data_IF_129761841479
#
_entry.id   IF_129761841479
#
_cell.length_a   1.000
_cell.length_b   1.000
_cell.length_c   1.000
_cell.angle_alpha   90.00
_cell.angle_beta   90.00
_cell.angle_gamma   90.00
#
_symmetry.space_group_name_H-M   'P 1'
#
loop_
_entity.id
_entity.type
_entity.pdbx_description
1 polymer ?
#
# COMPACT_ATOMS: atom_id res chain seq x y z
N UNK A 1 2.93 -4.53 0.12
CA UNK A 1 3.56 -5.57 -0.84
C UNK A 1 1.95 -4.79 -2.27
N UNK A 2 2.54 -4.47 -3.50
CA UNK A 2 1.77 -4.27 -4.31
C UNK A 2 0.81 -5.39 -4.60
N UNK A 3 -0.61 -4.64 -4.19
CA UNK A 3 -1.41 -5.53 -4.18
C UNK A 3 -2.13 -5.77 -2.63
N UNK A 4 -2.02 -4.58 -1.78
CA UNK A 4 -2.64 -5.42 -0.75
C UNK A 4 -4.26 -5.62 0.06
N UNK A 5 -4.58 -5.88 0.67
CA UNK A 5 -6.07 -6.13 1.03
C UNK A 5 -6.54 -5.71 2.26
N UNK A 6 -7.11 -4.13 2.22
CA UNK A 6 -7.40 -3.75 3.63
C UNK A 6 -8.86 -4.08 3.95
N UNK A 7 -8.78 -4.79 4.87
CA UNK A 7 -10.27 -4.88 5.16
C UNK A 7 -10.76 -4.05 6.30
N UNK A 8 -12.20 -3.49 5.76
CA UNK A 8 -12.93 -2.43 6.63
C UNK A 8 -13.86 -2.74 7.37
N UNK A 9 -14.07 -2.47 8.79
CA UNK A 9 -14.39 -2.74 10.10
C UNK A 9 -15.75 -2.30 10.27
N UNK A 10 -16.16 -1.98 8.82
CA UNK A 10 -17.70 -1.13 8.37
C UNK A 10 -18.56 -2.07 7.47
N UNK A 11 -19.81 -1.70 7.96
CA UNK A 11 -21.53 -2.16 7.70
C UNK A 11 -22.10 -0.41 6.83
N UNK A 12 -22.44 -1.26 5.65
CA UNK A 12 -23.52 0.26 5.31
C UNK A 12 -22.96 1.34 5.41
N UNK A 13 -21.73 1.49 5.00
CA UNK A 13 -20.76 3.26 5.23
C UNK A 13 -20.87 3.44 6.57
N UNK A 14 -20.40 2.32 7.68
CA UNK A 14 -20.48 2.69 8.83
C UNK A 14 -19.39 2.03 9.81
N UNK A 15 -18.92 2.29 10.72
CA UNK A 15 -18.23 1.65 11.42
C UNK A 15 -19.29 0.89 12.17
N UNK A 16 -18.87 -0.78 12.58
CA UNK A 16 -19.36 -1.85 12.94
C UNK A 16 -19.26 -1.16 14.45
N UNK A 17 -20.35 -1.53 15.38
CA UNK A 17 -20.62 -1.63 16.90
C UNK A 17 -19.29 -2.11 17.49
N UNK A 18 -19.61 -3.22 17.15
CA UNK A 18 -18.83 -4.47 18.07
C UNK A 18 -17.13 -4.68 17.11
N UNK A 19 -16.47 -3.22 16.26
CA UNK A 19 -15.38 -3.82 15.64
C UNK A 19 -13.95 -3.27 16.51
N UNK A 20 -13.83 -3.22 17.67
CA UNK A 20 -12.71 -3.07 18.72
C UNK A 20 -13.10 -4.90 19.33
N UNK A 21 -14.11 -5.21 19.07
CA UNK A 21 -14.08 -7.32 19.48
C UNK A 21 -13.48 -7.54 18.32
N UNK A 22 -13.95 -7.49 16.54
CA UNK A 22 -13.65 -8.20 15.66
C UNK A 22 -12.03 -8.04 15.21
N UNK A 23 -11.29 -7.25 16.44
CA UNK A 23 -9.67 -7.38 15.83
C UNK A 23 -8.99 -8.35 16.16
N UNK A 24 -9.35 -9.03 16.93
CA UNK A 24 -8.55 -10.20 17.31
C UNK A 24 -9.07 -11.18 15.80
N UNK A 25 -10.15 -11.58 15.96
CA UNK A 25 -10.47 -12.62 15.27
C UNK A 25 -9.96 -12.16 13.64
N UNK A 26 -9.90 -10.66 13.17
CA UNK A 26 -9.63 -10.58 11.80
C UNK A 26 -7.59 -10.20 11.98
N UNK A 27 -6.36 -10.50 12.95
CA UNK A 27 -5.79 -10.51 13.32
C UNK A 27 -5.45 -12.00 13.17
N UNK A 28 -6.22 -13.02 13.86
CA UNK A 28 -6.10 -14.49 13.36
C UNK A 28 -6.29 -14.96 12.27
N UNK A 29 -6.64 -14.28 11.61
CA UNK A 29 -6.94 -14.17 9.98
C UNK A 29 -5.84 -13.96 8.96
N UNK A 30 -4.79 -12.69 10.07
CA UNK A 30 -3.66 -12.61 9.42
C UNK A 30 -3.61 -11.26 8.43
N UNK A 31 -4.68 -10.37 8.72
CA UNK A 31 -4.64 -9.50 8.03
C UNK A 31 -3.50 -8.21 9.38
N UNK A 32 -3.07 -7.72 7.96
CA UNK A 32 -2.28 -6.55 8.38
C UNK A 32 -3.18 -5.07 8.43
N UNK A 33 -3.71 -4.58 7.36
CA UNK A 33 -4.08 -3.37 6.58
C UNK A 33 -5.30 -3.48 7.58
N UNK A 34 -5.85 -2.85 8.51
CA UNK A 34 -7.15 -2.62 8.83
C UNK A 34 -7.80 -1.37 8.92
N UNK A 35 -9.24 -0.82 8.25
CA UNK A 35 -9.47 0.13 8.58
C UNK A 35 -11.12 0.41 9.23
N UNK A 36 -11.46 1.78 8.99
CA UNK A 36 -12.64 1.92 9.56
C UNK A 36 -13.56 2.92 9.30
N UNK A 37 -14.79 3.66 9.82
CA UNK A 37 -14.98 4.90 9.28
C UNK A 37 -14.93 6.20 9.97
N UNK A 38 -15.16 7.27 10.34
CA UNK A 38 -14.74 8.19 11.14
C UNK A 38 -17.09 8.07 11.50
N UNK A 39 -17.64 7.61 10.94
CA UNK A 39 -18.95 7.35 11.08
C UNK A 39 -19.13 6.37 11.60
N UNK A 40 -20.14 6.14 12.80
CA UNK A 40 -20.57 5.03 13.18
C UNK A 40 -20.36 4.38 14.99
N UNK A 41 -18.81 4.86 15.44
CA UNK A 41 -18.96 4.91 16.64
C UNK A 41 -18.23 6.54 17.41
N UNK A 42 -18.48 6.62 18.59
CA UNK A 42 -17.69 7.62 19.23
C UNK A 42 -15.98 7.78 19.17
N UNK A 43 -15.53 8.75 19.17
CA UNK A 43 -14.22 9.27 18.54
C UNK A 43 -12.98 8.64 19.09
N UNK A 44 -13.57 8.50 20.96
CA UNK A 44 -12.87 8.10 21.74
C UNK A 44 -12.69 6.23 21.78
N UNK A 45 -13.65 5.95 21.45
CA UNK A 45 -13.77 4.33 20.60
C UNK A 45 -12.68 4.20 19.35
N UNK A 46 -12.87 4.82 18.54
CA UNK A 46 -12.32 5.00 17.16
C UNK A 46 -10.84 4.84 17.16
N UNK A 47 -10.15 5.82 18.55
CA UNK A 47 -9.07 5.71 19.26
C UNK A 47 -8.23 4.73 19.64
N UNK A 48 -9.12 3.82 20.55
CA UNK A 48 -8.63 2.28 21.24
C UNK A 48 -8.93 1.62 19.86
N UNK A 49 -9.38 1.62 18.90
CA UNK A 49 -9.38 1.25 17.66
C UNK A 49 -8.33 0.83 16.77
N UNK A 50 -7.62 1.99 16.66
CA UNK A 50 -6.54 2.54 15.49
C UNK A 50 -5.32 2.22 16.51
N UNK A 51 -5.36 2.20 18.03
CA UNK A 51 -4.47 1.93 18.73
C UNK A 51 -3.97 0.56 18.75
N UNK A 52 -5.55 0.17 18.76
CA UNK A 52 -5.17 -1.82 18.85
C UNK A 52 -4.28 -2.14 17.63
N UNK A 53 -4.81 -1.74 16.36
CA UNK A 53 -4.35 -2.14 15.39
C UNK A 53 -2.87 -1.63 15.15
N UNK A 54 -2.73 -0.49 15.61
CA UNK A 54 -1.18 -0.41 15.58
C UNK A 54 -0.16 -1.10 16.89
N UNK A 55 -1.17 -1.18 17.68
CA UNK A 55 -0.33 -2.37 18.85
C UNK A 55 -0.24 -3.72 18.38
N UNK A 56 -0.87 -4.61 17.46
CA UNK A 56 -0.53 -5.20 16.81
C UNK A 56 0.30 -5.43 15.76
N UNK A 57 0.92 -4.09 15.50
CA UNK A 57 1.90 -4.41 14.32
C UNK A 57 0.85 -3.73 12.91
N UNK A 58 -0.36 -4.10 12.78
CA UNK A 58 -1.29 -3.16 11.44
C UNK A 58 -0.95 -1.93 11.14
N UNK A 59 -1.10 -1.83 10.28
CA UNK A 59 -1.57 -0.21 9.82
C UNK A 59 -2.89 -0.37 9.51
N UNK A 60 -3.35 1.25 10.09
CA UNK A 60 -4.26 1.81 10.25
C UNK A 60 -5.27 2.56 8.73
N UNK A 61 -6.53 2.66 8.86
CA UNK A 61 -7.08 3.54 7.30
C UNK A 61 -8.19 4.39 8.19
N UNK A 62 -8.47 5.15 8.04
CA UNK A 62 -9.95 5.80 7.89
C UNK A 62 -10.35 6.28 6.71
N UNK A 63 -11.59 6.01 6.85
CA UNK A 63 -12.39 6.46 5.40
C UNK A 63 -13.41 7.57 5.19
N UNK A 64 -13.11 8.32 4.79
CA UNK A 64 -14.05 9.99 4.32
C UNK A 64 -15.46 9.51 3.58
N UNK A 65 -16.32 9.21 3.92
CA UNK A 65 -17.47 9.05 2.88
C UNK A 65 -18.81 10.61 3.16
N UNK A 66 -18.26 11.60 3.55
CA UNK A 66 -18.94 12.87 3.65
C UNK A 66 -18.53 13.99 2.58
N UNK A 67 -19.78 13.92 2.05
CA UNK A 67 -19.72 15.38 0.95
C UNK A 67 -19.89 16.65 1.39
N UNK A 68 -20.03 17.23 2.66
CA UNK A 68 -19.80 18.41 2.35
C UNK A 68 -18.87 19.08 3.33
N UNK A 69 -18.06 20.10 3.53
CA UNK A 69 -17.11 20.71 3.70
C UNK A 69 -16.51 20.58 4.98
N UNK A 70 -17.52 20.80 5.66
CA UNK A 70 -17.66 20.68 7.15
C UNK A 70 -17.32 19.44 7.66
N UNK A 71 -18.25 18.58 7.53
CA UNK A 71 -17.78 17.07 7.48
C UNK A 71 -16.86 16.59 6.97
N UNK A 72 -16.05 16.99 5.81
CA UNK A 72 -15.09 15.80 5.96
C UNK A 72 -13.68 16.73 6.31
N UNK A 73 -13.72 18.25 6.47
CA UNK A 73 -12.41 18.62 7.27
C UNK A 73 -12.41 18.33 8.70
N UNK A 74 -13.54 17.76 9.36
CA UNK A 74 -13.95 16.72 10.49
C UNK A 74 -13.44 15.73 10.65
N UNK A 75 -13.63 15.50 9.96
CA UNK A 75 -13.02 13.38 9.19
C UNK A 75 -11.68 13.53 9.30
N UNK A 76 -11.41 14.73 8.53
CA UNK A 76 -9.71 14.97 8.25
C UNK A 76 -9.31 15.27 9.80
N UNK A 77 -9.51 15.80 10.53
CA UNK A 77 -8.79 16.19 11.60
C UNK A 77 -8.92 14.87 12.65
N UNK A 78 -10.03 14.25 12.51
CA UNK A 78 -10.10 12.74 13.47
C UNK A 78 -9.28 12.49 12.94
N UNK A 79 -8.72 11.96 11.39
CA UNK A 79 -7.39 11.07 11.15
C UNK A 79 -5.86 11.47 11.63
N UNK A 80 -5.88 12.76 11.83
CA UNK A 80 -4.96 13.42 12.28
C UNK A 80 -5.03 13.17 14.14
N UNK A 81 -5.83 13.13 14.89
CA UNK A 81 -5.84 13.02 16.13
C UNK A 81 -6.13 11.44 16.53
N UNK A 82 -6.62 10.80 15.89
CA UNK A 82 -6.50 9.16 16.07
C UNK A 82 -5.05 8.42 15.43
N UNK A 83 -4.08 9.40 15.04
CA UNK A 83 -3.17 9.01 14.53
C UNK A 83 -3.19 7.83 13.96
N UNK A 84 -3.90 7.87 12.66
CA UNK A 84 -4.16 6.55 11.67
C UNK A 84 -2.89 6.86 10.40
N UNK A 85 -2.77 5.85 9.94
CA UNK A 85 -1.57 5.46 8.86
C UNK A 85 -1.66 6.13 7.71
N UNK A 86 -3.19 6.19 7.08
CA UNK A 86 -3.82 6.37 6.20
C UNK A 86 -5.30 6.69 6.17
N UNK A 87 -5.39 7.82 4.80
CA UNK A 87 -7.01 8.72 5.19
C UNK A 87 -7.12 8.21 3.61
N UNK A 88 -8.09 7.52 3.54
CA UNK A 88 -8.84 7.23 2.47
C UNK A 88 -9.87 8.52 2.00
N UNK A 89 -10.69 8.42 0.58
CA UNK A 89 -11.61 9.40 0.10
C UNK A 89 -11.63 10.67 0.40
N UNK A 90 -12.80 11.36 0.55
CA UNK A 90 -12.40 12.99 0.16
C UNK A 90 -12.84 13.40 -1.04
N UNK A 91 -13.29 14.50 -1.51
CA UNK A 91 -13.02 14.96 -2.48
C UNK A 91 -12.39 16.61 -2.67
N UNK A 92 -12.35 17.05 -1.35
CA UNK A 92 -11.65 18.40 -1.34
C UNK A 92 -10.25 18.30 -0.72
N UNK A 93 -9.53 17.44 -1.95
CA UNK A 93 -8.15 16.99 -1.35
C UNK A 93 -7.22 18.16 -0.81
N UNK A 94 -7.49 19.89 -1.89
CA UNK A 94 -6.68 20.66 -1.28
C UNK A 94 -6.70 21.53 0.17
N UNK A 95 -8.14 21.24 0.28
CA UNK A 95 -8.82 20.97 1.76
C UNK A 95 -7.99 20.67 3.11
N UNK A 96 -8.15 19.19 2.50
CA UNK A 96 -7.95 18.32 3.59
C UNK A 96 -6.25 18.22 3.57
N UNK A 97 -5.55 18.75 2.41
CA UNK A 97 -3.94 18.34 2.69
C UNK A 97 -3.98 19.82 3.57
N UNK A 98 -4.37 20.52 3.50
CA UNK A 98 -4.38 21.86 4.70
C UNK A 98 -4.29 21.43 6.27
N UNK A 99 -5.13 20.16 6.64
CA UNK A 99 -5.43 19.96 7.96
C UNK A 99 -4.46 18.65 8.25
N UNK A 100 -4.14 17.87 6.99
CA UNK A 100 -2.96 16.98 7.34
C UNK A 100 -1.48 17.00 6.59
N UNK A 101 -1.23 18.08 6.38
CA UNK A 101 0.47 18.47 5.62
C UNK A 101 1.37 17.82 6.40
N UNK A 102 0.85 17.98 7.77
CA UNK A 102 1.97 18.35 9.25
C UNK A 102 1.62 16.90 9.68
N UNK A 103 1.47 16.07 9.93
CA UNK A 103 0.98 14.28 10.15
C UNK A 103 1.84 13.80 8.89
N UNK A 104 2.36 12.90 9.65
CA UNK A 104 3.15 11.63 8.63
C UNK A 104 2.21 10.67 7.85
N UNK A 105 0.64 10.98 7.91
CA UNK A 105 -0.18 10.25 7.37
C UNK A 105 -0.37 10.49 5.79
N UNK A 106 -0.64 9.04 5.22
CA UNK A 106 -1.07 9.07 3.91
C UNK A 106 -2.39 9.10 3.37
N UNK A 107 -2.25 10.39 2.25
CA UNK A 107 -3.69 10.69 2.20
C UNK A 107 -4.02 10.33 0.65
N UNK A 108 -5.56 9.50 0.41
CA UNK A 108 -5.57 8.97 -0.90
C UNK A 108 -7.32 9.84 -1.80
N UNK A 109 -7.22 10.80 -2.09
CA UNK A 109 -8.65 11.16 -2.41
C UNK A 109 -9.52 10.31 -2.95
N UNK A 110 -11.05 10.97 -2.97
CA UNK A 110 -11.87 10.00 -4.48
C UNK A 110 -11.29 10.61 -5.84
N UNK A 111 -10.84 9.74 -6.60
CA UNK A 111 -10.55 9.87 -8.32
C UNK A 111 -12.10 10.45 -8.76
N UNK A 112 -12.40 11.51 -9.74
CA UNK A 112 -13.40 11.74 -10.34
C UNK A 112 -14.70 12.35 -9.34
N UNK A 113 -15.71 12.66 -9.97
CA UNK A 113 -16.83 13.22 -9.38
C UNK A 113 -17.56 12.18 -8.64
N UNK A 114 -17.82 12.63 -7.16
CA UNK A 114 -18.44 11.60 -6.33
C UNK A 114 -20.00 12.27 -6.29
N UNK A 115 -21.46 11.76 -6.18
CA UNK A 115 -22.16 12.57 -5.30
C UNK A 115 -23.25 11.16 -4.58
N UNK A 116 -24.07 11.60 -4.00
CA UNK A 116 -24.96 10.77 -3.45
C UNK A 116 -24.30 10.37 -1.94
N UNK A 117 -25.25 9.44 -1.21
CA UNK A 117 -25.45 8.45 -0.03
C UNK A 117 -25.96 7.21 -0.07
N UNK A 118 -25.59 5.97 -0.56
CA UNK A 118 -23.90 5.93 -0.75
C UNK A 118 -23.63 6.19 -1.94
N UNK A 119 -21.68 6.90 -2.29
CA UNK A 119 -21.36 7.46 -3.08
C UNK A 119 -21.53 7.05 -4.24
N UNK A 120 -21.73 7.58 -5.51
CA UNK A 120 -21.67 7.26 -7.26
C UNK A 120 -20.25 7.60 -7.60
N UNK A 121 -20.15 7.45 -8.32
CA UNK A 121 -18.30 7.61 -9.44
C UNK A 121 -19.62 8.30 -10.46
N UNK A 122 -19.22 9.76 -10.85
CA UNK A 122 -19.67 9.53 -11.94
C UNK A 122 -19.23 10.09 -13.57
N UNK A 123 -19.50 10.41 -15.01
CA UNK A 123 -18.55 11.02 -15.83
C UNK A 123 -18.26 9.83 -16.70
N UNK A 124 -17.89 10.28 -17.51
CA UNK A 124 -17.10 9.00 -18.68
C UNK A 124 -15.46 8.90 -18.20
N UNK A 125 -14.91 7.77 -18.62
CA UNK A 125 -13.91 7.27 -18.13
C UNK A 125 -12.38 7.71 -18.42
N UNK A 126 -12.78 9.24 -19.24
CA UNK A 126 -11.79 10.17 -19.54
C UNK A 126 -11.36 10.75 -18.91
N UNK A 127 -12.75 11.91 -18.30
CA UNK A 127 -12.81 12.48 -17.26
C UNK A 127 -12.57 12.00 -15.90
N UNK A 128 -12.79 10.74 -15.45
CA UNK A 128 -12.13 10.52 -14.11
C UNK A 128 -10.44 10.20 -14.65
N UNK A 129 -10.04 9.75 -15.41
CA UNK A 129 -8.54 9.73 -15.62
C UNK A 129 -8.15 10.94 -15.39
N UNK A 130 -8.52 11.65 -16.12
CA UNK A 130 -7.65 13.02 -16.12
C UNK A 130 -7.83 13.69 -14.89
N UNK A 131 -9.01 13.56 -14.27
CA UNK A 131 -9.22 13.99 -12.74
C UNK A 131 -8.28 13.56 -11.72
N UNK A 132 -8.20 11.97 -11.80
CA UNK A 132 -7.03 11.35 -11.29
C UNK A 132 -5.46 11.69 -11.46
N UNK A 133 -4.87 12.05 -12.86
CA UNK A 133 -3.75 12.73 -13.18
C UNK A 133 -3.98 14.18 -12.28
N UNK A 134 -4.57 14.99 -12.29
CA UNK A 134 -4.23 16.36 -11.57
C UNK A 134 -4.22 16.08 -10.02
N UNK A 135 -5.09 15.09 -9.34
CA UNK A 135 -5.28 14.81 -7.98
C UNK A 135 -3.54 14.01 -7.62
N UNK A 136 -2.99 13.16 -8.41
CA UNK A 136 -1.87 13.06 -7.68
C UNK A 136 -0.55 13.46 -8.19
N UNK A 137 -0.55 14.70 -8.84
CA UNK A 137 0.23 15.89 -9.51
C UNK A 137 0.04 17.34 -8.16
N UNK A 138 -1.16 16.64 -7.14
CA UNK A 138 -0.88 17.75 -5.96
C UNK A 138 0.25 17.06 -4.82
N UNK A 139 0.76 17.95 -4.47
CA UNK A 139 1.88 17.73 -3.06
C UNK A 139 0.76 17.45 -1.52
N UNK A 140 1.63 16.78 -0.91
CA UNK A 140 1.00 15.43 -0.04
C UNK A 140 -0.46 14.54 -0.28
N UNK A 141 -1.24 14.38 -1.36
CA UNK A 141 -1.45 13.43 -2.50
C UNK A 141 -0.28 12.42 -2.20
N UNK A 142 -0.75 10.54 -1.91
CA UNK A 142 0.18 9.51 -1.57
C UNK A 142 -0.37 8.74 -2.63
N UNK A 143 -1.48 8.59 -3.15
CA UNK A 143 -2.18 7.58 -4.27
C UNK A 143 -3.61 8.18 -4.16
N UNK A 144 -4.38 7.46 -4.77
CA UNK A 144 -5.60 7.83 -4.82
C UNK A 144 -6.94 6.38 -4.58
N UNK A 145 -7.89 7.05 -4.13
CA UNK A 145 -9.18 6.00 -4.21
C UNK A 145 -10.20 5.95 -5.11
N UNK A 146 -10.14 4.86 -5.46
CA UNK A 146 -11.52 4.74 -6.81
C UNK A 146 -12.55 3.73 -6.77
N UNK A 147 -13.32 4.62 -6.18
CA UNK A 147 -14.94 4.07 -6.02
C UNK A 147 -14.97 3.22 -7.35
N UNK A 148 -14.69 2.03 -7.82
CA UNK A 148 -14.59 1.17 -8.77
C UNK A 148 -16.19 0.69 -8.90
N UNK A 149 -16.31 -0.03 -8.39
CA UNK A 149 -18.11 -0.93 -8.49
C UNK A 149 -19.18 0.42 -8.23
N UNK A 150 -19.05 1.68 -7.87
CA UNK A 150 -19.65 2.54 -7.82
C UNK A 150 -20.04 3.80 -9.18
N UNK A 151 -19.51 3.22 -10.02
CA UNK A 151 -19.22 3.61 -11.07
C UNK A 151 -20.14 2.62 -12.28
N UNK A 152 -21.09 3.16 -12.67
CA UNK A 152 -21.84 2.73 -13.72
C UNK A 152 -21.36 2.79 -15.45
N UNK A 153 -20.56 2.01 -15.85
CA UNK A 153 -20.22 1.46 -16.62
C UNK A 153 -18.84 0.29 -16.98
N UNK A 154 -18.28 0.13 -18.03
CA UNK A 154 -17.06 -0.49 -18.14
C UNK A 154 -15.69 -0.24 -17.25
N UNK A 155 -16.33 -1.29 -15.84
CA UNK A 155 -15.28 -1.21 -14.20
C UNK A 155 -13.84 -1.81 -14.81
N UNK A 156 -13.59 -2.30 -15.41
CA UNK A 156 -12.85 -3.33 -16.06
C UNK A 156 -11.82 -1.89 -16.37
N UNK A 157 -12.40 -1.64 -17.56
CA UNK A 157 -11.41 -0.48 -18.37
C UNK A 157 -11.21 0.86 -17.86
N UNK A 158 -12.14 1.34 -16.50
CA UNK A 158 -12.13 2.46 -15.68
C UNK A 158 -10.68 2.30 -15.14
N UNK A 159 -10.53 0.93 -14.13
CA UNK A 159 -9.52 0.87 -13.60
C UNK A 159 -8.26 0.86 -14.15
N UNK A 160 -8.12 -0.25 -15.45
CA UNK A 160 -6.82 -0.10 -16.14
C UNK A 160 -6.43 1.49 -16.38
N UNK A 161 -7.27 2.39 -16.82
CA UNK A 161 -7.42 3.77 -17.40
C UNK A 161 -7.07 4.59 -16.41
N UNK A 162 -7.26 4.49 -15.20
CA UNK A 162 -6.51 5.39 -14.02
C UNK A 162 -5.56 4.56 -13.62
N UNK A 163 -5.47 3.34 -13.24
CA UNK A 163 -3.66 3.45 -12.89
C UNK A 163 -2.68 2.86 -14.03
N UNK A 164 -3.01 2.88 -15.10
CA UNK A 164 -1.71 3.34 -16.16
C UNK A 164 -1.80 4.91 -16.21
N UNK A 165 -2.19 5.60 -15.87
CA UNK A 165 -2.92 6.97 -16.15
C UNK A 165 -2.35 7.64 -15.04
N UNK A 166 -1.92 7.12 -13.93
CA UNK A 166 -1.04 7.77 -12.63
C UNK A 166 0.60 6.93 -12.75
N UNK A 167 1.07 7.45 -11.70
CA UNK A 167 2.13 7.03 -11.20
C UNK A 167 2.52 6.86 -9.50
N UNK A 168 0.86 7.00 -9.00
CA UNK A 168 0.97 7.11 -7.46
C UNK A 168 -0.05 5.74 -7.47
N UNK A 169 0.32 4.72 -6.82
CA UNK A 169 -0.89 3.78 -5.40
C UNK A 169 -2.23 4.07 -6.00
N UNK A 170 -3.29 3.82 -6.47
CA UNK A 170 -4.24 3.47 -6.58
C UNK A 170 -5.09 2.28 -5.98
N UNK A 171 -6.07 2.84 -4.83
CA UNK A 171 -6.76 1.80 -4.21
C UNK A 171 -8.23 1.78 -4.43
N UNK A 172 -8.88 -0.08 -4.88
CA UNK A 172 -9.67 0.14 -5.43
C UNK A 172 -10.82 -0.34 -4.37
N UNK A 173 -11.98 0.74 -4.38
CA UNK A 173 -13.10 0.75 -3.26
C UNK A 173 -14.48 0.64 -4.07
N UNK A 174 -15.41 0.50 -3.11
CA UNK A 174 -16.78 0.27 -3.25
C UNK A 174 -17.28 -1.42 -3.70
N UNK A 175 -17.49 -2.16 -2.95
CA UNK A 175 -18.29 -3.05 -3.07
C UNK A 175 -17.66 -4.30 -3.67
N UNK A 176 -16.68 -4.17 -3.05
CA UNK A 176 -15.51 -5.79 -3.87
C UNK A 176 -15.98 -7.16 -2.72
N UNK A 177 -16.67 -7.95 -3.73
CA UNK A 177 -17.89 -8.96 -2.87
C UNK A 177 -17.28 -10.09 -3.44
N UNK A 178 -16.46 -10.43 -4.35
CA UNK A 178 -16.16 -11.81 -5.34
C UNK A 178 -14.52 -11.95 -5.50
N UNK A 179 -14.54 -12.75 -5.36
CA UNK A 179 -13.65 -13.21 -6.58
C UNK A 179 -12.63 -12.65 -7.83
N UNK A 180 -13.67 -12.82 -8.39
CA UNK A 180 -14.08 -11.85 -9.84
C UNK A 180 -13.14 -10.68 -9.54
N UNK A 181 -14.04 -10.03 -8.75
CA UNK A 181 -13.55 -8.38 -8.58
C UNK A 181 -12.14 -8.31 -7.89
N UNK A 182 -12.16 -9.07 -7.24
CA UNK A 182 -10.42 -8.99 -7.03
C UNK A 182 -9.27 -8.90 -7.69
N UNK A 183 -9.90 -10.46 -8.94
CA UNK A 183 -9.08 -10.72 -9.59
C UNK A 183 -9.02 -9.44 -10.50
N UNK A 184 -10.03 -8.65 -10.81
CA UNK A 184 -10.32 -7.53 -11.97
C UNK A 184 -9.16 -6.46 -11.26
N UNK A 185 -8.72 -6.29 -10.09
CA UNK A 185 -8.16 -5.12 -9.73
C UNK A 185 -6.86 -5.68 -9.80
N UNK A 186 -6.37 -6.58 -9.53
CA UNK A 186 -4.82 -7.32 -9.27
C UNK A 186 -4.83 -6.47 -10.59
N UNK A 187 -5.39 -7.36 -11.83
CA UNK A 187 -5.00 -6.93 -13.49
C UNK A 187 -5.07 -5.73 -13.85
N UNK A 188 -5.67 -4.46 -13.27
CA UNK A 188 -5.86 -3.52 -13.80
C UNK A 188 -4.67 -3.04 -13.50
N UNK A 189 -3.87 -2.88 -12.31
CA UNK A 189 -2.72 -2.63 -11.53
C UNK A 189 -2.87 -1.77 -10.77
N UNK A 190 -3.88 -2.23 -9.48
CA UNK A 190 -4.42 -1.68 -8.20
C UNK A 190 -2.81 -1.92 -7.60
N UNK A 191 -2.58 -1.09 -6.43
CA UNK A 191 -1.79 -1.28 -5.25
C UNK A 191 -2.57 -2.13 -3.98
N UNK A 192 -3.86 -1.61 -4.50
CA UNK A 192 -4.63 -2.54 -3.35
C UNK A 192 -6.56 -2.53 -3.45
N UNK A 193 -7.10 -3.02 -2.07
CA UNK A 193 -8.58 -2.60 -2.36
C UNK A 193 -9.17 -3.16 -0.82
N UNK A 194 -10.10 -2.68 -0.75
CA UNK A 194 -10.73 -2.28 0.44
C UNK A 194 -12.33 -3.52 0.45
N UNK A 195 -12.28 -4.42 1.34
CA UNK A 195 -13.26 -5.42 1.88
C UNK A 195 -13.97 -5.30 3.12
N UNK A 196 -15.02 -4.48 3.01
CA UNK A 196 -15.95 -4.01 4.32
C UNK A 196 -17.40 -5.24 4.59
N UNK A 197 -18.37 -5.20 4.54
CA UNK A 197 -19.88 -5.56 4.66
C UNK A 197 -19.66 -6.67 4.12
N UNK A 198 -19.11 -7.52 2.63
CA UNK A 198 -18.82 -8.66 2.01
C UNK A 198 -17.58 -9.61 2.84
N UNK A 199 -17.15 -9.35 3.63
CA UNK A 199 -15.99 -9.94 4.77
C UNK A 199 -17.06 -10.39 5.26
N UNK A 200 -17.46 -9.46 6.40
CA UNK A 200 -18.58 -9.29 7.49
C UNK A 200 -19.92 -10.35 7.53
N UNK A 201 -20.24 -10.74 6.08
CA UNK A 201 -21.59 -11.20 5.79
C UNK A 201 -20.97 -12.70 5.07
N UNK A 202 -19.61 -13.11 5.16
CA UNK A 202 -19.30 -14.19 4.61
C UNK A 202 -19.46 -14.46 3.34
N UNK A 203 -19.02 -13.65 2.40
CA UNK A 203 -19.42 -13.46 0.66
C UNK A 203 -18.38 -14.45 0.53
N UNK A 204 -16.73 -14.70 0.58
CA UNK A 204 -15.84 -14.56 -0.03
C UNK A 204 -15.80 -16.69 0.33
N UNK A 205 -15.44 -17.77 -0.53
CA UNK A 205 -15.61 -19.19 -0.32
C UNK A 205 -14.69 -19.78 0.34
N UNK A 206 -14.91 -19.39 2.15
CA UNK A 206 -14.27 -20.05 3.14
C UNK A 206 -13.94 -21.89 3.35
N UNK A 207 -12.83 -21.82 3.74
CA UNK A 207 -12.47 -23.46 4.17
C UNK A 207 -12.82 -23.98 5.43
N UNK A 208 -13.57 -23.18 6.05
CA UNK A 208 -14.53 -23.05 7.60
C UNK A 208 -15.22 -21.66 7.92
N UNK A 209 -16.05 -22.13 9.05
CA UNK A 209 -17.12 -20.78 9.28
C UNK A 209 -16.01 -19.80 10.52
N UNK A 210 -16.86 -18.40 9.98
CA UNK A 210 -16.28 -17.22 10.90
C UNK A 210 -15.85 -16.47 10.39
N UNK A 211 -15.15 -15.06 10.80
CA UNK A 211 -14.78 -14.10 10.40
C UNK A 211 -13.67 -14.34 10.15
N UNK A 212 -12.36 -15.15 11.10
CA UNK A 212 -11.23 -15.01 10.60
C UNK A 212 -11.24 -16.30 9.67
N UNK A 213 -11.80 -17.07 9.12
CA UNK A 213 -11.82 -17.68 7.86
C UNK A 213 -11.89 -17.40 6.85
N UNK A 214 -13.01 -16.43 7.05
CA UNK A 214 -13.50 -14.83 5.34
C UNK A 214 -12.18 -14.19 5.15
N UNK A 215 -11.92 -13.89 6.36
CA UNK A 215 -10.39 -13.01 6.04
C UNK A 215 -9.14 -13.67 5.80
N UNK A 216 -8.87 -14.93 5.65
CA UNK A 216 -8.28 -15.82 5.32
C UNK A 216 -8.41 -16.04 3.80
N UNK A 217 -10.08 -16.23 3.32
CA UNK A 217 -9.68 -16.91 1.97
C UNK A 217 -9.69 -15.82 1.21
N UNK A 218 -10.13 -14.49 1.45
CA UNK A 218 -10.05 -12.90 0.99
C UNK A 218 -8.03 -13.14 0.72
N UNK A 219 -7.29 -12.78 1.70
CA UNK A 219 -5.77 -12.76 1.75
C UNK A 219 -5.11 -14.01 0.82
N UNK A 220 -5.45 -15.20 0.50
CA UNK A 220 -5.48 -16.51 -0.23
C UNK A 220 -5.47 -15.99 -2.02
N UNK A 221 -6.40 -15.20 -1.90
CA UNK A 221 -7.52 -14.41 -3.24
C UNK A 221 -6.67 -13.16 -3.30
N UNK A 222 -5.92 -12.53 -3.04
CA UNK A 222 -5.10 -11.48 -2.72
C UNK A 222 -3.69 -12.29 -2.95
N UNK A 223 -3.43 -13.30 -2.55
CA UNK A 223 -1.90 -13.80 -3.00
C UNK A 223 -1.76 -14.33 -4.09
N UNK A 224 -3.36 -14.68 -4.74
CA UNK A 224 -3.07 -15.68 -5.80
C UNK A 224 -3.60 -14.31 -7.34
N UNK A 225 -4.32 -13.18 -6.69
CA UNK A 225 -4.11 -11.77 -7.18
C UNK A 225 -2.68 -11.05 -7.70
N UNK A 226 -2.10 -11.22 -6.42
CA UNK A 226 -1.03 -10.46 -6.78
C UNK A 226 0.40 -11.23 -7.85
N UNK A 227 0.38 -11.89 -7.77
CA UNK A 227 0.96 -13.15 -9.02
C UNK A 227 0.79 -12.45 -10.57
N UNK A 228 -0.79 -11.98 -10.21
CA UNK A 228 -1.57 -11.41 -11.93
C UNK A 228 -1.26 -9.76 -11.63
N UNK A 229 -0.62 -9.72 -10.78
CA UNK A 229 -0.83 -8.00 -10.87
C UNK A 229 0.08 -7.45 -12.00
N UNK A 230 -0.44 -6.34 -12.25
CA UNK A 230 0.65 -5.14 -13.42
C UNK A 230 1.28 -3.98 -12.94
N UNK A 231 0.52 -4.06 -11.35
CA UNK A 231 1.40 -2.68 -10.50
C UNK A 231 3.17 -2.94 -10.53
N UNK A 232 3.59 -2.08 -11.01
CA UNK A 232 5.12 -1.57 -10.82
C UNK A 232 5.56 -2.11 -9.31
N UNK A 233 6.58 -2.63 -8.75
CA UNK A 233 6.83 -3.13 -7.60
C UNK A 233 8.11 -1.75 -7.26
N UNK A 234 8.35 -1.75 -6.10
CA UNK A 234 9.85 -0.41 -5.70
C UNK A 234 10.01 -1.69 -5.26
N UNK A 235 11.50 -2.12 -5.33
CA UNK A 235 12.47 -2.51 -4.63
C UNK A 235 13.77 -1.86 -4.09
N UNK A 236 14.20 -2.22 -3.32
CA UNK A 236 15.36 -1.41 -2.94
C UNK A 236 16.45 -2.82 -3.12
N UNK A 237 17.63 -2.04 -3.64
CA UNK A 237 18.95 -2.83 -3.89
C UNK A 237 20.30 -1.99 -3.45
N UNK A 238 20.37 -2.71 -2.52
CA UNK A 238 21.83 -2.15 -1.68
C UNK A 238 23.18 -3.77 -1.67
N UNK A 239 24.16 -3.31 -1.72
CA UNK A 239 25.52 -4.06 -1.24
C UNK A 239 26.57 -3.27 -0.60
N UNK A 240 27.52 -4.05 0.27
CA UNK A 240 28.81 -3.90 0.23
C UNK A 240 29.79 -3.91 -0.78
N UNK A 241 30.98 -3.02 -0.12
CA UNK A 241 31.55 -2.75 -1.56
C UNK A 241 32.10 -4.38 -2.02
N UNK A 242 32.49 -5.12 -0.95
CA UNK A 242 32.98 -6.40 -1.33
C UNK A 242 32.10 -7.30 -1.96
N UNK A 243 30.61 -7.33 -1.97
CA UNK A 243 29.55 -8.13 -2.64
C UNK A 243 28.48 -7.30 -3.63
N UNK A 244 29.44 -6.42 -4.42
CA UNK A 244 28.69 -5.88 -5.72
C UNK A 244 28.84 -6.79 -6.90
N UNK A 245 30.15 -6.66 -6.83
CA UNK A 245 30.11 -7.80 -7.71
C UNK A 245 28.93 -9.24 -8.26
N UNK A 246 28.55 -9.76 -6.34
CA UNK A 246 27.66 -10.38 -6.68
C UNK A 246 26.52 -10.21 -6.69
N UNK A 247 26.31 -9.13 -6.28
CA UNK A 247 24.78 -8.30 -6.76
C UNK A 247 24.82 -7.83 -8.09
N UNK A 248 25.90 -7.81 -8.18
CA UNK A 248 25.83 -6.96 -9.89
C UNK A 248 25.08 -8.46 -10.89
N UNK A 249 25.82 -9.67 -10.64
CA UNK A 249 25.72 -10.80 -11.32
C UNK A 249 24.21 -11.42 -11.26
N UNK A 250 23.64 -11.36 -9.69
CA UNK A 250 22.53 -11.86 -9.48
C UNK A 250 21.13 -10.64 -10.32
N UNK A 251 21.17 -9.14 -10.57
CA UNK A 251 20.73 -8.37 -11.18
C UNK A 251 20.68 -8.58 -12.59
N UNK A 252 21.95 -9.15 -13.31
CA UNK A 252 21.79 -9.38 -14.58
C UNK A 252 21.25 -10.75 -14.67
N UNK A 253 21.40 -11.72 -14.29
CA UNK A 253 20.60 -12.60 -14.28
C UNK A 253 19.19 -12.70 -14.12
N UNK A 254 18.95 -11.74 -13.81
CA UNK A 254 16.80 -11.57 -13.27
C UNK A 254 16.78 -10.46 -14.19
N UNK A 255 17.37 -9.96 -15.23
CA UNK A 255 17.03 -8.80 -15.64
C UNK A 255 16.04 -8.52 -16.32
N UNK A 256 15.50 -9.78 -16.67
CA UNK A 256 13.94 -9.44 -17.65
C UNK A 256 12.73 -9.18 -16.37
N UNK A 257 12.96 -10.28 -15.43
CA UNK A 257 12.21 -10.44 -13.61
C UNK A 257 11.86 -8.54 -13.35
N UNK A 258 13.49 -7.66 -13.55
CA UNK A 258 13.37 -6.40 -12.73
C UNK A 258 12.79 -5.49 -13.69
N UNK A 259 12.60 -5.77 -14.86
CA UNK A 259 11.91 -4.86 -16.10
C UNK A 259 10.63 -4.42 -15.85
N UNK A 260 10.14 -3.15 -15.68
CA UNK A 260 9.25 -2.47 -15.82
C UNK A 260 8.45 -2.09 -14.07
N UNK A 261 9.79 -2.75 -12.99
CA UNK A 261 9.92 -1.95 -11.75
C UNK A 261 10.73 -0.99 -10.97
N UNK A 262 10.57 -0.86 -10.32
CA UNK A 262 11.18 0.60 -10.14
C UNK A 262 12.05 0.33 -8.68
N UNK A 263 13.42 0.22 -9.44
CA UNK A 263 14.93 0.29 -8.21
C UNK A 263 15.70 0.81 -7.88
N UNK A 264 14.87 0.99 -6.12
CA UNK A 264 15.56 2.11 -5.83
C UNK A 264 17.61 1.51 -4.75
N UNK A 265 18.24 2.61 -5.23
CA UNK A 265 19.49 1.79 -5.12
C UNK A 265 20.43 2.98 -4.37
N UNK A 266 21.55 2.68 -3.28
CA UNK A 266 22.01 3.34 -2.39
C UNK A 266 23.39 3.60 -3.85
N UNK A 267 23.74 4.98 -3.90
CA UNK A 267 24.52 5.61 -5.16
C UNK A 267 25.66 4.75 -5.59
N UNK A 268 26.90 4.16 -4.95
CA UNK A 268 27.55 3.20 -5.05
C UNK A 268 26.76 2.12 -6.42
N UNK A 269 26.08 1.18 -5.67
CA UNK A 269 25.15 -0.23 -6.41
C UNK A 269 24.56 0.46 -7.55
N UNK A 270 23.86 1.45 -7.03
CA UNK A 270 23.32 2.27 -8.72
C UNK A 270 23.67 2.69 -9.39
N UNK A 271 25.40 3.11 -9.30
CA UNK A 271 26.42 3.14 -10.46
C UNK A 271 26.50 2.11 -11.32
N UNK A 272 26.77 1.01 -10.08
CA UNK A 272 26.92 -0.23 -11.19
C UNK A 272 26.39 -0.88 -11.50
N UNK A 273 25.09 -0.76 -11.50
CA UNK A 273 23.75 -1.22 -12.05
C UNK A 273 23.41 -0.59 -13.27
N UNK A 274 23.12 0.62 -13.16
CA UNK A 274 23.39 1.76 -14.17
C UNK A 274 23.99 1.08 -15.57
N UNK A 275 25.35 1.06 -15.09
CA UNK A 275 26.34 0.55 -15.94
C UNK A 275 25.92 -0.71 -16.57
N UNK A 276 26.19 -1.83 -15.87
CA UNK A 276 25.44 -3.02 -16.24
C UNK A 276 24.46 -3.08 -16.98
N UNK A 277 22.99 -2.76 -16.78
CA UNK A 277 21.57 -2.92 -17.22
C UNK A 277 20.78 -1.90 -17.15
N UNK A 278 21.48 -1.07 -18.53
CA UNK A 278 21.01 0.06 -18.48
C UNK A 278 19.36 0.40 -18.75
N UNK A 279 18.66 -0.72 -19.45
CA UNK A 279 16.39 -0.73 -19.31
C UNK A 279 16.33 -1.00 -18.23
N UNK A 280 17.44 -0.87 -17.09
CA UNK A 280 16.41 -1.04 -15.48
C UNK A 280 15.86 0.39 -15.60
N UNK A 281 14.81 0.47 -14.81
CA UNK A 281 14.68 1.93 -14.24
C UNK A 281 15.20 1.93 -12.58
N UNK A 282 15.93 2.90 -12.33
CA UNK A 282 16.42 3.13 -11.21
C UNK A 282 16.35 4.37 -10.79
N UNK A 283 16.02 4.70 -9.08
CA UNK A 283 16.34 5.91 -8.46
C UNK A 283 17.44 5.78 -7.76
N UNK A 284 18.69 6.62 -7.90
CA UNK A 284 19.73 6.65 -6.84
C UNK A 284 19.54 7.74 -5.96
N UNK A 285 19.83 6.71 -4.56
CA UNK A 285 20.20 7.78 -3.53
C UNK A 285 21.37 8.01 -3.11
N UNK A 286 21.76 8.91 -2.07
CA UNK A 286 22.79 9.08 -1.35
C UNK A 286 24.24 7.90 -1.56
N UNK A 287 24.92 7.51 -0.86
CA UNK A 287 25.90 6.65 -0.83
C UNK A 287 25.76 6.21 0.38
N UNK A 288 26.10 4.90 0.88
CA UNK A 288 25.59 4.39 2.07
C UNK A 288 26.40 5.51 3.82
N UNK A 289 27.75 5.37 3.07
CA UNK A 289 28.40 6.02 4.11
C UNK A 289 28.46 7.24 3.98
N UNK A 290 27.37 8.29 3.31
CA UNK A 290 26.90 9.53 3.00
C UNK A 290 25.15 9.74 3.70
N UNK A 291 24.25 8.84 4.23
CA UNK A 291 23.26 8.86 4.69
C UNK A 291 22.66 7.85 3.68
N UNK A 292 22.53 7.01 2.93
CA UNK A 292 21.97 6.43 1.59
C UNK A 292 21.17 5.32 2.43
N UNK A 293 21.55 4.80 3.84
CA UNK A 293 21.13 3.21 4.17
C UNK A 293 20.13 4.02 5.23
N UNK A 294 20.44 5.21 5.49
CA UNK A 294 19.17 5.79 6.50
C UNK A 294 17.99 6.51 5.59
N UNK A 295 18.28 6.77 3.94
CA UNK A 295 17.01 7.06 2.98
C UNK A 295 16.30 5.87 2.56
N UNK A 296 17.22 4.73 2.64
CA UNK A 296 16.60 3.18 3.07
C UNK A 296 15.72 3.20 3.94
N UNK A 297 15.92 3.08 5.05
CA UNK A 297 15.44 3.17 6.10
C UNK A 297 13.91 3.82 6.45
N UNK A 298 14.10 4.77 5.49
CA UNK A 298 13.19 5.93 5.62
C UNK A 298 11.49 5.64 4.89
N UNK A 299 12.33 5.00 3.63
CA UNK A 299 11.32 4.32 2.58
C UNK A 299 10.92 3.24 3.08
N UNK A 300 11.30 2.14 3.71
CA UNK A 300 10.78 1.22 4.90
C UNK A 300 9.66 1.63 5.66
N UNK A 301 10.11 2.69 6.62
CA UNK A 301 9.48 3.36 7.76
C UNK A 301 7.91 4.22 7.06
N UNK A 302 8.06 4.82 5.63
CA UNK A 302 6.88 5.02 5.36
C UNK A 302 6.42 4.26 4.32
N UNK A 303 6.37 2.44 4.29
CA UNK A 303 5.84 2.01 3.19
C UNK A 303 5.76 2.13 1.59
N UNK A 304 6.80 2.65 1.38
CA UNK A 304 7.30 3.32 -0.15
C UNK A 304 8.22 1.48 -0.80
N UNK A 305 8.39 1.08 -0.24
CA UNK A 305 9.34 -0.24 -0.36
C UNK A 305 8.44 -1.85 -0.44
N UNK A 306 8.26 -2.51 -1.48
CA UNK A 306 7.73 -3.98 -1.34
C UNK A 306 8.63 -5.07 -0.93
N UNK A 307 10.01 -4.55 -1.21
CA UNK A 307 10.98 -5.51 -0.85
C UNK A 307 12.39 -4.56 -0.85
N UNK A 308 13.14 -5.00 0.50
CA UNK A 308 14.74 -4.61 0.38
C UNK A 308 15.76 -6.26 -0.15
N UNK A 309 16.73 -6.03 -0.83
CA UNK A 309 17.75 -6.78 -1.46
C UNK A 309 19.00 -6.11 -1.11
N UNK A 310 19.66 -6.76 0.32
CA UNK A 310 20.68 -5.82 0.52
C UNK A 310 22.02 -7.08 0.66
N UNK A 311 22.95 -7.22 -0.07
CA UNK A 311 23.02 -8.31 -0.15
C UNK A 311 25.13 -8.07 0.88
N UNK A 312 24.71 -7.97 2.29
CA UNK A 312 25.72 -7.94 3.30
C UNK A 312 26.91 -8.54 3.23
N UNK A 313 28.00 -8.33 3.79
CA UNK A 313 29.36 -9.03 4.19
C UNK A 313 29.42 -9.15 5.19
N UNK A 314 28.94 -10.44 6.13
CA UNK A 314 29.26 -10.18 7.73
C UNK A 314 30.90 -10.59 7.81
N UNK A 315 32.14 -10.70 6.89
CA UNK A 315 33.50 -11.04 7.18
C UNK A 315 34.30 -9.88 7.88
N UNK A 316 33.62 -8.79 7.27
CA UNK A 316 34.13 -7.54 7.62
C UNK A 316 33.56 -6.61 8.65
N UNK A 317 34.06 -6.02 9.53
CA UNK A 317 33.52 -4.62 10.62
C UNK A 317 33.57 -3.62 9.47
N UNK A 318 32.21 -3.61 9.09
CA UNK A 318 31.87 -2.07 8.93
C UNK A 318 31.39 -1.21 9.41
N UNK A 319 31.65 -0.04 9.04
CA UNK A 319 31.20 1.30 9.69
C UNK A 319 29.63 1.12 9.79
N UNK A 320 28.97 0.63 8.79
CA UNK A 320 27.49 0.23 8.57
C UNK A 320 27.35 -0.77 9.43
N UNK A 321 27.60 -1.71 10.70
CA UNK A 321 26.99 -2.60 11.23
C UNK A 321 25.59 -2.09 12.14
N UNK A 322 25.77 -0.30 12.47
CA UNK A 322 24.85 -0.15 13.14
C UNK A 322 23.43 0.10 12.00
N UNK A 323 24.02 0.39 11.12
CA UNK A 323 22.73 0.46 10.06
C UNK A 323 22.50 -0.12 9.26
N UNK A 324 23.15 -1.70 9.03
CA UNK A 324 22.17 -2.91 8.31
C UNK A 324 21.55 -3.25 9.97
N UNK A 325 21.85 -3.03 11.08
CA UNK A 325 20.97 -3.60 12.57
C UNK A 325 19.60 -2.92 12.14
N UNK A 326 19.93 -1.29 11.88
CA UNK A 326 18.84 -0.37 11.86
C UNK A 326 17.60 -0.27 10.88
N UNK A 327 18.54 -1.13 9.77
CA UNK A 327 17.62 -1.28 8.92
C UNK A 327 16.76 -2.78 8.90
N UNK A 328 17.79 -4.19 9.39
CA UNK A 328 16.45 -5.03 9.67
C UNK A 328 15.47 -4.66 10.56
N UNK A 329 15.78 -4.01 11.83
CA UNK A 329 14.82 -3.46 12.31
C UNK A 329 13.66 -2.97 12.07
N UNK A 330 13.95 -1.96 11.11
CA UNK A 330 12.94 -1.48 10.46
C UNK A 330 12.09 -2.25 9.50
N UNK A 331 12.83 -3.36 8.93
CA UNK A 331 11.80 -4.01 7.92
C UNK A 331 11.18 -5.21 9.08
N UNK A 332 11.48 -5.57 10.10
CA UNK A 332 10.77 -6.56 11.10
C UNK A 332 9.62 -5.54 11.60
N UNK A 333 9.68 -4.23 11.82
CA UNK A 333 8.82 -3.36 12.27
C UNK A 333 7.38 -3.22 11.52
N UNK A 334 7.77 -2.84 10.64
CA UNK A 334 6.97 -2.54 9.13
C UNK A 334 6.48 -4.13 7.87
N UNK A 335 7.09 -5.11 8.77
CA UNK A 335 6.84 -6.24 7.91
C UNK A 335 7.36 -6.13 6.42
N UNK A 336 8.47 -5.77 5.94
CA UNK A 336 9.11 -5.58 4.70
C UNK A 336 9.69 -6.22 4.15
N UNK A 337 9.63 -7.43 3.59
CA UNK A 337 10.54 -8.39 2.64
C UNK A 337 12.07 -7.94 2.96
N UNK A 338 13.19 -8.67 3.15
CA UNK A 338 14.38 -8.32 3.68
C UNK A 338 14.91 -9.29 3.35
N UNK A 339 15.89 -9.13 2.06
CA UNK A 339 17.22 -10.51 1.19
C UNK A 339 18.21 -9.90 1.74
N UNK A 340 19.22 -10.61 2.74
CA UNK A 340 20.47 -9.83 3.46
C UNK A 340 21.74 -10.85 2.95
N UNK A 341 21.54 -11.57 1.67
CA UNK A 341 22.00 -12.24 0.77
C UNK A 341 21.28 -13.06 -0.67
N UNK A 342 21.92 -13.80 -1.25
CA UNK A 342 21.51 -14.25 -3.00
C UNK A 342 20.44 -14.84 -2.51
N UNK A 343 20.68 -16.45 -1.97
CA UNK A 343 19.19 -17.12 -1.92
C UNK A 343 18.37 -16.77 -1.15
N UNK A 344 18.12 -15.74 -0.28
CA UNK A 344 17.18 -15.16 0.08
C UNK A 344 16.39 -14.36 -0.61
N UNK A 345 17.38 -13.17 -1.84
CA UNK A 345 16.82 -12.70 -2.70
C UNK A 345 16.20 -13.57 -4.30
N UNK A 346 16.84 -14.66 -4.17
CA UNK A 346 15.92 -15.60 -5.27
C UNK A 346 14.86 -15.87 -4.52
N UNK A 347 14.36 -16.34 -3.57
CA UNK A 347 13.40 -16.79 -3.31
C UNK A 347 11.99 -15.51 -3.10
N UNK A 348 12.36 -14.18 -2.66
CA UNK A 348 11.80 -12.83 -2.86
C UNK A 348 11.65 -12.50 -4.21
N UNK A 349 12.68 -12.86 -4.95
CA UNK A 349 12.24 -12.20 -6.22
C UNK A 349 11.23 -13.65 -7.22
N UNK A 350 11.38 -14.69 -7.05
CA UNK A 350 10.49 -15.86 -7.29
C UNK A 350 9.10 -15.69 -6.42
N UNK A 351 8.86 -15.06 -5.22
CA UNK A 351 7.53 -14.67 -5.07
C UNK A 351 6.84 -13.23 -5.48
N UNK A 352 7.80 -12.45 -5.93
CA UNK A 352 7.21 -11.14 -6.02
C UNK A 352 7.43 -10.37 -7.19
N UNK A 353 8.17 -11.31 -8.18
CA UNK A 353 8.32 -11.08 -10.17
C UNK A 353 8.37 -12.01 -10.67
#
# INVERSE_FOLDING_TARGET
MAFDFILMLTENDRTIPDARARIDEALEGGVRHIGFKDVGLPLGELKGLAEAIRAAGGRSYLEVVSLDEASELASARAAVELDVDCLLGGTRPKAVSRVTRDHPLRYYPFAGEITGHPSVLQGPIEAITDSARQLVDLEHVHGLDLLAYRFAGDVPALMRSVCVGVGKPVIMAGSIDSDARIMAAAESGAAGFTVGTAALAGAFPAEGPGFAAQVRAILALTQAGQARSTAPRNIALAAHDTRKAHLRAWVLRHAGALEGHRLICTGGTGRMIAEAAPQLTLRRLSRGSRGGDQQLGALIATGELDAVIFFADPTVPHGGEADLQALTRLAVLHDTPLALGPSAADMIRGALL
#
